data_IF_028886676056
#
_entry.id   IF_028886676056
#
_cell.length_a   1.000
_cell.length_b   1.000
_cell.length_c   1.000
_cell.angle_alpha   90.00
_cell.angle_beta   90.00
_cell.angle_gamma   90.00
#
_symmetry.space_group_name_H-M   'P 1'
#
loop_
_entity.id
_entity.type
_entity.pdbx_description
1 polymer ?
#
# COMPACT_ATOMS: atom_id res chain seq x y z
N UNK A 1 13.86 17.08 40.42
CA UNK A 1 14.74 15.56 39.65
C UNK A 1 14.28 15.79 37.88
N UNK A 2 14.92 15.63 37.46
CA UNK A 2 14.99 16.15 35.67
C UNK A 2 13.69 14.94 35.80
N UNK A 3 12.36 15.00 35.14
CA UNK A 3 11.29 14.37 34.48
C UNK A 3 11.90 13.69 33.15
N UNK A 4 11.94 12.47 32.94
CA UNK A 4 12.11 11.92 31.50
C UNK A 4 10.85 12.51 30.81
N UNK A 5 10.63 12.94 29.29
CA UNK A 5 9.77 13.15 29.01
C UNK A 5 9.54 12.17 27.90
N UNK A 6 8.39 11.54 27.91
CA UNK A 6 8.40 10.72 26.71
C UNK A 6 8.35 10.78 25.29
N UNK A 7 7.88 12.37 24.83
CA UNK A 7 7.81 12.71 23.75
C UNK A 7 8.89 13.45 23.28
N UNK A 8 10.02 13.74 24.51
CA UNK A 8 11.35 13.85 23.85
C UNK A 8 12.02 12.94 23.75
N UNK A 9 11.92 11.66 24.68
CA UNK A 9 12.73 10.75 23.87
C UNK A 9 12.31 9.98 22.80
N UNK A 10 11.01 9.89 22.29
CA UNK A 10 10.27 9.54 20.71
C UNK A 10 10.71 10.16 19.65
N UNK A 11 11.12 11.96 20.11
CA UNK A 11 11.82 13.04 19.20
C UNK A 11 13.19 12.73 18.57
N UNK A 12 14.00 11.91 20.21
CA UNK A 12 15.30 12.28 20.14
C UNK A 12 15.60 10.72 18.72
N UNK A 13 14.37 9.70 19.25
CA UNK A 13 14.62 8.64 18.41
C UNK A 13 14.18 8.83 16.89
N UNK A 14 12.99 9.78 16.56
CA UNK A 14 12.67 10.03 15.33
C UNK A 14 13.52 10.55 14.76
N UNK A 15 14.55 11.41 15.24
CA UNK A 15 15.58 12.30 14.68
C UNK A 15 16.76 11.35 13.80
N UNK A 16 16.73 10.53 14.67
CA UNK A 16 18.22 9.32 13.84
C UNK A 16 17.23 8.36 12.54
N UNK A 17 15.27 8.03 12.85
CA UNK A 17 15.04 7.59 11.97
C UNK A 17 15.34 8.36 10.62
N UNK A 18 14.77 9.61 11.18
CA UNK A 18 14.61 10.91 9.63
C UNK A 18 16.30 11.08 9.00
N UNK A 19 17.56 10.57 9.62
CA UNK A 19 18.76 10.68 8.98
C UNK A 19 18.50 9.33 8.21
N UNK A 20 18.19 8.19 8.89
CA UNK A 20 18.08 7.01 8.73
C UNK A 20 17.27 6.80 7.18
N UNK A 21 16.16 7.50 7.09
CA UNK A 21 15.44 7.98 5.54
C UNK A 21 16.02 8.56 4.55
N UNK A 22 16.94 9.89 5.27
CA UNK A 22 17.77 10.40 3.84
C UNK A 22 18.67 9.42 3.40
N UNK A 23 19.55 8.53 4.13
CA UNK A 23 20.48 7.80 3.96
C UNK A 23 19.90 6.70 3.20
N UNK A 24 19.12 6.18 2.96
CA UNK A 24 17.86 5.16 2.21
C UNK A 24 17.75 5.37 0.66
N UNK A 25 17.53 7.06 0.53
CA UNK A 25 17.21 7.59 -0.49
C UNK A 25 17.79 8.50 -1.09
N UNK A 26 19.29 8.37 -0.46
CA UNK A 26 19.92 9.57 -1.03
C UNK A 26 19.97 9.63 -2.21
N UNK A 27 20.15 10.55 -3.00
CA UNK A 27 21.51 11.05 -4.42
C UNK A 27 22.90 11.21 -3.72
N UNK A 28 23.74 11.65 -4.48
CA UNK A 28 25.20 11.27 -4.69
C UNK A 28 25.88 12.49 -3.56
N UNK A 29 25.06 13.31 -3.80
CA UNK A 29 25.41 14.40 -2.93
C UNK A 29 25.58 14.51 -0.64
N UNK A 30 24.25 13.98 -1.00
CA UNK A 30 24.06 13.26 0.66
C UNK A 30 25.13 11.97 1.11
N UNK A 31 25.76 11.03 0.50
CA UNK A 31 26.42 10.41 0.67
C UNK A 31 28.41 10.87 0.14
N UNK A 32 28.38 12.10 0.38
CA UNK A 32 29.88 12.38 1.04
C UNK A 32 30.27 12.57 1.67
N UNK A 33 31.24 12.10 1.96
CA UNK A 33 32.34 11.76 3.79
C UNK A 33 31.51 13.17 4.66
N UNK A 34 31.62 14.74 3.50
CA UNK A 34 31.77 15.49 4.36
C UNK A 34 30.03 15.60 5.01
N UNK A 35 29.15 15.14 4.50
CA UNK A 35 28.03 14.47 4.87
C UNK A 35 27.24 13.40 5.84
N UNK A 36 28.28 12.20 5.77
CA UNK A 36 28.32 11.31 6.31
C UNK A 36 28.58 11.55 7.85
N UNK A 37 29.61 12.24 7.64
CA UNK A 37 30.65 12.75 9.08
C UNK A 37 28.98 13.54 9.94
N UNK A 38 28.94 14.27 9.44
CA UNK A 38 27.59 15.13 9.50
C UNK A 38 26.23 14.99 10.94
N UNK A 39 26.19 13.36 9.55
CA UNK A 39 24.62 12.55 10.42
C UNK A 39 25.67 11.79 11.11
N UNK A 40 26.76 11.22 11.67
CA UNK A 40 27.05 10.66 12.24
C UNK A 40 27.24 11.25 13.47
N UNK A 41 27.51 12.63 13.35
CA UNK A 41 27.80 13.49 14.93
C UNK A 41 26.30 13.59 15.51
N UNK A 42 25.50 13.93 14.21
CA UNK A 42 23.76 14.12 14.76
C UNK A 42 23.59 12.74 15.59
N UNK A 43 23.99 11.89 14.89
CA UNK A 43 23.32 10.26 15.41
C UNK A 43 24.39 10.29 17.16
N UNK A 44 25.59 10.21 17.01
CA UNK A 44 26.10 10.12 18.44
C UNK A 44 25.70 11.58 19.14
N UNK A 45 24.95 12.41 19.21
CA UNK A 45 24.24 13.15 20.06
C UNK A 45 23.24 12.70 20.57
N UNK A 46 22.44 12.23 19.77
CA UNK A 46 21.13 11.16 19.79
C UNK A 46 21.35 10.77 21.13
N UNK A 47 21.97 9.81 20.37
CA UNK A 47 22.64 8.33 21.21
C UNK A 47 23.01 9.04 22.68
N UNK A 48 23.72 9.69 23.15
CA UNK A 48 24.31 10.30 24.51
C UNK A 48 22.80 10.74 25.17
N UNK A 49 21.93 11.36 24.36
CA UNK A 49 20.94 11.67 25.13
C UNK A 49 19.62 10.67 25.31
N UNK A 50 19.61 9.68 24.59
CA UNK A 50 19.14 8.35 24.78
C UNK A 50 19.40 7.46 25.76
N UNK A 51 20.87 7.58 25.58
CA UNK A 51 21.81 6.84 26.67
C UNK A 51 21.42 7.46 28.52
N UNK A 52 21.49 8.96 28.50
CA UNK A 52 21.19 10.06 29.71
C UNK A 52 19.61 9.26 30.26
N UNK A 53 18.81 9.23 29.37
CA UNK A 53 17.41 9.14 29.60
C UNK A 53 17.10 7.80 29.88
N UNK A 54 17.56 6.74 29.52
CA UNK A 54 17.57 5.28 29.83
C UNK A 54 18.51 4.86 30.93
N UNK A 55 19.04 5.75 31.37
CA UNK A 55 20.07 5.93 32.80
C UNK A 55 19.25 6.17 34.21
N UNK A 56 18.45 7.59 33.39
CA UNK A 56 17.32 7.70 34.50
C UNK A 56 16.30 6.84 34.47
N UNK A 57 15.61 6.22 33.40
CA UNK A 57 14.43 5.28 33.37
C UNK A 57 14.78 4.27 34.60
N UNK A 58 15.83 3.46 33.94
CA UNK A 58 16.48 2.34 35.23
C UNK A 58 16.46 2.75 35.89
N UNK A 59 17.13 3.75 37.15
CA UNK A 59 16.73 4.31 38.22
C UNK A 59 15.35 4.13 38.99
N UNK A 60 13.92 4.01 38.10
CA UNK A 60 12.66 4.49 38.31
C UNK A 60 11.97 3.55 38.41
N UNK A 61 12.82 2.03 38.10
CA UNK A 61 12.21 0.81 38.20
C UNK A 61 12.27 0.00 39.38
N UNK A 62 11.13 -0.42 39.84
CA UNK A 62 11.03 -0.70 41.76
C UNK A 62 11.74 -2.35 41.76
N UNK A 63 12.50 -2.51 41.37
CA UNK A 63 14.10 -3.50 41.04
C UNK A 63 15.19 -3.41 40.45
N UNK A 64 15.67 -4.80 40.01
CA UNK A 64 16.38 -4.85 38.77
C UNK A 64 16.07 -4.73 37.78
N UNK A 65 16.32 -4.14 36.97
CA UNK A 65 16.13 -3.67 35.39
C UNK A 65 16.14 -5.01 34.78
N UNK A 66 14.95 -5.10 34.03
CA UNK A 66 14.52 -6.57 33.08
C UNK A 66 15.92 -6.78 32.06
N UNK A 67 16.44 -7.77 32.44
CA UNK A 67 17.87 -7.83 31.56
C UNK A 67 17.15 -8.25 30.14
N UNK A 68 15.53 -8.35 30.19
CA UNK A 68 14.96 -8.96 28.43
C UNK A 68 15.52 -7.95 27.55
N UNK A 69 15.21 -6.10 28.28
CA UNK A 69 15.25 -5.19 27.53
C UNK A 69 16.52 -4.84 26.54
N UNK A 70 17.56 -5.22 27.11
CA UNK A 70 18.59 -5.09 26.53
C UNK A 70 18.68 -3.71 25.80
N UNK A 71 18.59 -2.29 26.54
CA UNK A 71 18.77 -1.11 25.70
C UNK A 71 20.16 -0.84 25.46
N UNK A 72 21.33 -1.33 26.20
CA UNK A 72 22.63 -0.66 25.85
C UNK A 72 23.02 -1.27 24.49
N UNK A 73 22.59 -2.64 24.58
CA UNK A 73 23.29 -3.38 22.89
C UNK A 73 22.39 -2.95 21.65
N UNK A 74 21.36 -2.44 21.73
CA UNK A 74 20.77 -1.61 20.81
C UNK A 74 21.56 -0.28 20.88
N UNK A 75 21.42 0.61 21.31
CA UNK A 75 22.44 1.72 21.44
C UNK A 75 23.43 1.56 20.61
N UNK A 76 24.86 0.75 21.19
CA UNK A 76 26.10 0.13 20.89
C UNK A 76 25.76 0.10 19.11
N UNK A 77 24.70 -0.63 18.73
CA UNK A 77 25.03 -1.05 17.42
C UNK A 77 24.12 0.34 16.28
N UNK A 78 23.82 1.15 16.77
CA UNK A 78 23.57 2.23 16.15
C UNK A 78 24.62 3.23 16.43
N UNK A 79 25.51 3.35 17.47
CA UNK A 79 27.01 3.54 17.82
C UNK A 79 27.79 3.21 16.32
N UNK A 80 28.01 1.50 16.33
CA UNK A 80 28.84 1.09 15.73
C UNK A 80 28.13 1.50 14.21
N UNK A 81 27.37 1.91 13.54
CA UNK A 81 26.84 2.67 12.06
C UNK A 81 27.37 4.17 12.05
N UNK A 82 27.28 4.65 13.32
CA UNK A 82 27.49 6.13 13.40
C UNK A 82 29.31 6.25 13.17
N UNK A 83 29.46 5.14 13.80
CA UNK A 83 31.67 5.15 13.60
C UNK A 83 31.33 4.96 12.05
N UNK A 84 30.63 3.84 11.52
CA UNK A 84 30.63 3.65 9.74
C UNK A 84 30.90 4.88 9.14
N UNK A 85 30.09 5.77 9.96
CA UNK A 85 29.50 7.00 8.63
C UNK A 85 30.75 8.45 8.90
N UNK A 86 31.65 8.25 9.78
CA UNK A 86 32.77 8.90 10.27
C UNK A 86 34.22 8.41 9.29
N UNK A 87 33.97 7.74 8.87
CA UNK A 87 35.03 6.52 7.88
C UNK A 87 34.73 7.62 6.50
N UNK A 88 36.54 7.82 5.88
CA UNK A 88 36.83 8.49 4.41
C UNK A 88 36.88 7.76 3.50
N UNK A 89 36.19 6.91 3.58
CA UNK A 89 36.16 5.60 2.22
C UNK A 89 35.63 5.59 0.96
N UNK A 90 35.74 5.32 0.05
CA UNK A 90 34.64 5.19 -1.02
C UNK A 90 34.34 4.13 -0.84
N UNK A 91 34.40 3.21 0.14
CA UNK A 91 33.43 1.58 0.06
C UNK A 91 32.31 2.17 0.92
N UNK A 92 32.25 3.15 2.41
CA UNK A 92 31.06 3.72 2.56
C UNK A 92 30.67 4.64 1.83
N UNK A 93 31.02 5.25 1.17
CA UNK A 93 29.69 6.08 0.19
C UNK A 93 29.24 5.13 -0.65
N UNK A 94 30.03 3.99 -1.04
CA UNK A 94 28.96 3.29 -1.84
C UNK A 94 28.22 2.52 -1.54
N UNK A 95 28.29 2.01 0.02
CA UNK A 95 27.31 1.66 0.68
C UNK A 95 26.60 2.58 1.08
N UNK A 96 26.84 3.92 1.06
CA UNK A 96 25.28 4.60 1.43
C UNK A 96 24.59 5.16 -0.07
N UNK A 97 25.40 4.75 -1.19
CA UNK A 97 24.05 4.96 -2.25
C UNK A 97 23.53 4.04 -3.13
N UNK A 98 24.34 2.68 -2.36
CA UNK A 98 23.15 2.03 -2.60
C UNK A 98 21.74 1.49 -1.32
N UNK A 99 21.85 2.50 -0.46
CA UNK A 99 20.68 2.58 0.74
C UNK A 99 20.96 1.70 1.88
N UNK A 100 22.32 0.99 1.69
CA UNK A 100 22.69 0.00 2.67
C UNK A 100 22.69 0.42 3.95
N UNK A 101 23.11 1.62 4.47
CA UNK A 101 23.49 2.01 5.40
C UNK A 101 22.39 2.72 6.01
N UNK A 102 21.54 3.63 5.45
CA UNK A 102 20.26 3.73 5.63
C UNK A 102 19.02 2.70 5.79
N UNK A 103 18.88 1.74 5.35
CA UNK A 103 18.31 -0.05 5.68
C UNK A 103 18.63 -0.35 7.03
N UNK A 104 20.33 -0.06 7.46
CA UNK A 104 20.77 -0.87 8.78
C UNK A 104 20.40 -0.33 10.00
N UNK A 105 20.45 1.54 9.20
CA UNK A 105 20.20 2.54 10.73
C UNK A 105 18.36 2.67 11.27
N UNK A 106 17.47 2.22 10.22
CA UNK A 106 15.99 2.12 10.29
C UNK A 106 15.67 1.07 10.86
N UNK A 107 16.66 -0.12 10.27
CA UNK A 107 15.98 -1.50 11.12
C UNK A 107 16.32 -1.75 13.18
N UNK A 108 17.98 -0.83 12.74
CA UNK A 108 18.52 -0.78 14.04
C UNK A 108 17.76 0.55 15.27
N UNK A 109 17.30 1.62 14.32
CA UNK A 109 16.35 2.43 15.38
C UNK A 109 14.80 2.35 15.57
N UNK A 110 14.21 1.35 14.54
CA UNK A 110 12.97 0.39 15.22
C UNK A 110 13.33 -0.20 16.05
N UNK A 111 13.86 -1.04 16.16
CA UNK A 111 14.62 -2.16 17.41
C UNK A 111 14.28 -1.45 18.86
N UNK A 112 15.53 0.05 18.87
CA UNK A 112 15.54 0.37 20.13
C UNK A 112 14.14 1.54 20.85
N UNK A 113 13.47 2.03 19.35
CA UNK A 113 12.24 2.20 19.54
C UNK A 113 10.84 1.52 20.42
N UNK A 114 11.35 0.03 19.91
CA UNK A 114 10.06 -0.89 20.60
C UNK A 114 10.88 -1.10 21.54
N UNK A 115 12.19 -1.17 22.39
CA UNK A 115 13.09 -1.58 23.48
C UNK A 115 12.55 -0.34 24.37
N UNK A 116 12.48 0.96 24.03
CA UNK A 116 12.32 2.27 25.04
C UNK A 116 10.81 2.28 24.97
N UNK A 117 9.86 1.78 24.36
CA UNK A 117 8.54 1.66 24.67
C UNK A 117 7.81 0.87 25.34
N UNK A 118 8.61 -0.48 25.22
CA UNK A 118 8.32 -1.48 26.47
C UNK A 118 8.69 -1.30 27.73
N UNK A 119 10.10 -0.30 28.03
CA UNK A 119 10.56 0.22 29.45
C UNK A 119 9.77 0.85 29.72
N UNK A 120 9.48 1.82 28.78
CA UNK A 120 8.43 3.30 29.56
C UNK A 120 6.69 2.02 29.48
N UNK A 121 6.04 1.24 29.33
CA UNK A 121 4.92 0.45 29.59
C UNK A 121 5.11 -0.12 30.92
N UNK A 122 6.23 -0.72 30.90
CA UNK A 122 6.78 -1.62 32.20
C UNK A 122 6.39 -0.41 33.30
N UNK A 123 7.44 0.93 33.25
CA UNK A 123 7.15 1.75 33.99
C UNK A 123 5.71 2.15 34.87
N UNK A 124 4.87 2.01 33.68
CA UNK A 124 3.83 2.71 33.94
C UNK A 124 2.56 1.66 34.34
N UNK A 125 3.34 0.14 34.22
CA UNK A 125 2.46 -0.69 35.24
C UNK A 125 1.26 -1.17 33.63
N UNK A 126 1.47 -0.61 32.86
CA UNK A 126 0.84 -1.27 31.35
C UNK A 126 1.47 -2.61 31.15
N UNK A 127 0.73 -3.89 31.67
CA UNK A 127 1.38 -5.38 31.51
C UNK A 127 1.29 -4.90 29.58
N UNK A 128 2.36 -5.12 29.11
CA UNK A 128 2.08 -4.84 27.58
C UNK A 128 1.72 -6.80 27.04
N UNK A 129 0.92 -6.57 26.29
CA UNK A 129 -0.44 -7.63 26.39
C UNK A 129 0.25 -8.22 25.79
N UNK A 130 0.57 -9.40 26.35
CA UNK A 130 1.47 -10.52 25.72
C UNK A 130 1.28 -11.21 24.54
N UNK A 131 2.11 -10.38 23.56
CA UNK A 131 2.19 -10.34 22.06
C UNK A 131 3.05 -11.14 22.05
N UNK A 132 2.27 -12.72 21.63
CA UNK A 132 2.70 -13.78 21.26
C UNK A 132 3.95 -14.18 20.63
N UNK A 133 4.59 -13.58 20.82
CA UNK A 133 6.36 -13.48 20.73
C UNK A 133 7.18 -14.05 21.83
N UNK A 134 6.19 -13.42 23.21
CA UNK A 134 6.89 -13.88 24.46
C UNK A 134 6.06 -15.19 24.36
N UNK A 135 5.62 -15.83 24.00
CA UNK A 135 4.86 -17.40 23.93
C UNK A 135 6.20 -18.25 23.39
N UNK A 136 6.74 -17.55 22.55
CA UNK A 136 8.09 -18.01 21.99
C UNK A 136 9.60 -18.47 22.86
N UNK A 137 9.34 -17.59 23.90
CA UNK A 137 10.62 -17.34 24.19
C UNK A 137 10.59 -17.74 26.13
N UNK A 138 9.35 -18.41 26.14
CA UNK A 138 9.21 -19.78 27.35
C UNK A 138 9.93 -21.34 26.76
N UNK A 139 9.65 -20.86 25.53
CA UNK A 139 9.85 -22.10 24.68
C UNK A 139 11.58 -22.31 24.19
N UNK A 140 12.37 -20.99 24.70
CA UNK A 140 13.89 -21.04 24.55
C UNK A 140 14.65 -22.22 24.68
N UNK A 141 13.61 -23.13 25.16
CA UNK A 141 15.09 -24.67 25.43
C UNK A 141 14.74 -25.75 23.86
N UNK A 142 13.57 -25.58 22.88
CA UNK A 142 13.04 -26.22 22.09
C UNK A 142 12.87 -25.22 20.70
N UNK A 143 12.96 -24.01 20.75
CA UNK A 143 13.15 -23.33 19.36
C UNK A 143 14.76 -23.40 18.91
N UNK A 144 15.69 -24.18 19.71
CA UNK A 144 16.69 -24.71 19.14
C UNK A 144 16.55 -25.95 17.81
N UNK A 145 15.05 -25.92 18.08
CA UNK A 145 14.85 -27.53 17.04
C UNK A 145 14.18 -27.19 15.83
N UNK A 146 13.37 -26.03 16.14
CA UNK A 146 12.99 -25.25 14.76
C UNK A 146 14.27 -24.34 13.89
N UNK A 147 15.13 -23.44 14.58
CA UNK A 147 16.85 -23.07 13.94
C UNK A 147 17.68 -24.94 14.22
N UNK A 148 17.50 -25.74 14.65
CA UNK A 148 18.01 -26.74 13.68
C UNK A 148 17.38 -27.24 12.67
N UNK A 149 16.33 -27.00 12.74
CA UNK A 149 15.31 -26.99 11.08
C UNK A 149 15.58 -26.55 10.48
N UNK A 150 16.76 -25.53 10.11
CA UNK A 150 17.24 -24.31 9.48
C UNK A 150 18.60 -25.06 9.40
N UNK A 151 19.15 -25.94 9.73
CA UNK A 151 19.94 -26.56 9.68
C UNK A 151 20.65 -27.83 8.87
N UNK A 152 19.36 -28.46 8.66
CA UNK A 152 18.54 -29.30 7.54
C UNK A 152 18.91 -28.56 6.47
N UNK A 153 18.93 -27.41 6.10
CA UNK A 153 18.44 -26.55 4.61
C UNK A 153 20.52 -26.44 3.82
N UNK A 154 21.12 -27.09 4.97
CA UNK A 154 22.69 -27.52 4.15
C UNK A 154 22.82 -28.78 3.93
N UNK A 155 21.53 -29.99 4.30
CA UNK A 155 21.56 -30.96 3.59
C UNK A 155 20.72 -31.04 2.59
N UNK A 156 21.16 -32.04 1.60
CA UNK A 156 19.96 -32.56 0.20
C UNK A 156 18.83 -32.62 0.92
N UNK A 157 18.21 -33.02 1.73
CA UNK A 157 16.79 -33.20 2.51
C UNK A 157 16.27 -31.87 2.58
N UNK A 158 16.94 -31.00 3.21
CA UNK A 158 16.62 -29.06 3.53
C UNK A 158 15.88 -28.60 2.14
N UNK A 159 17.31 -28.97 1.48
CA UNK A 159 17.04 -28.17 -0.06
C UNK A 159 15.70 -28.32 -0.80
N UNK A 160 15.38 -30.03 -0.74
CA UNK A 160 14.43 -30.49 -1.10
C UNK A 160 13.13 -29.94 -0.51
N UNK A 161 13.12 -29.67 0.69
CA UNK A 161 11.71 -29.51 1.30
C UNK A 161 11.63 -28.04 1.27
N UNK A 162 12.32 -26.83 1.31
CA UNK A 162 12.71 -25.45 0.48
C UNK A 162 12.19 -25.13 -0.80
N UNK A 163 12.45 -26.21 -1.92
CA UNK A 163 12.40 -26.65 -2.85
C UNK A 163 10.34 -26.69 -2.79
N UNK A 164 10.04 -27.95 -2.48
CA UNK A 164 8.80 -28.00 -2.30
C UNK A 164 7.77 -26.91 -1.82
N UNK A 165 8.28 -26.15 -0.85
CA UNK A 165 7.92 -25.29 0.02
C UNK A 165 7.67 -23.72 -1.27
N UNK A 166 8.68 -23.61 -1.57
CA UNK A 166 9.00 -22.65 -2.59
C UNK A 166 7.95 -23.03 -4.00
N UNK A 167 7.42 -24.33 -4.85
CA UNK A 167 6.63 -24.24 -5.58
C UNK A 167 5.42 -24.38 -4.81
N UNK A 168 4.91 -24.49 -3.42
CA UNK A 168 3.31 -24.41 -3.23
C UNK A 168 3.16 -22.85 -3.02
N UNK A 169 4.27 -22.20 -2.47
CA UNK A 169 4.01 -20.51 -2.11
C UNK A 169 4.02 -19.72 -3.89
N UNK A 170 4.55 -20.49 -4.64
CA UNK A 170 4.61 -19.98 -6.07
C UNK A 170 3.30 -20.87 -6.68
N UNK A 171 2.64 -21.91 -6.71
CA UNK A 171 1.69 -21.94 -6.96
C UNK A 171 0.26 -21.40 -6.13
N UNK A 172 0.83 -20.63 -4.72
CA UNK A 172 -0.38 -19.92 -4.24
C UNK A 172 -0.45 -18.72 -4.86
N UNK A 173 1.05 -17.85 -5.03
CA UNK A 173 0.87 -16.92 -5.76
C UNK A 173 -0.10 -16.95 -6.87
N UNK A 174 0.71 -18.00 -7.58
CA UNK A 174 -0.15 -17.85 -9.12
C UNK A 174 -1.75 -18.72 -9.30
N UNK A 175 -1.89 -18.75 -8.18
CA UNK A 175 -3.74 -19.26 -7.80
C UNK A 175 -4.32 -17.45 -7.48
N UNK A 176 -3.51 -16.70 -6.58
CA UNK A 176 -4.14 -15.63 -6.32
C UNK A 176 -3.80 -14.45 -7.37
N UNK A 177 -2.73 -14.82 -8.03
CA UNK A 177 -2.77 -14.25 -9.34
C UNK A 177 -4.14 -14.64 -10.38
N UNK A 178 -4.11 -15.80 -10.70
CA UNK A 178 -5.74 -16.07 -11.41
C UNK A 178 -6.81 -15.88 -10.55
N UNK A 179 -6.81 -15.60 -9.68
CA UNK A 179 -7.91 -15.66 -8.97
C UNK A 179 -8.95 -14.59 -9.01
N UNK A 180 -10.24 -14.36 -9.72
CA UNK A 180 -11.03 -13.97 -10.76
C UNK A 180 -11.36 -12.61 -9.85
N UNK A 181 -10.49 -11.52 -10.16
CA UNK A 181 -11.10 -10.17 -8.77
C UNK A 181 -11.87 -9.62 -8.90
N UNK A 182 -12.79 -9.25 -7.76
CA UNK A 182 -13.82 -8.55 -7.66
C UNK A 182 -13.94 -7.69 -8.30
N UNK A 183 -12.55 -6.93 -8.11
CA UNK A 183 -12.24 -5.44 -8.30
C UNK A 183 -12.19 -5.35 -9.69
N UNK A 184 -11.99 -5.77 -10.41
CA UNK A 184 -11.70 -6.29 -12.47
C UNK A 184 -13.10 -5.89 -12.48
N UNK A 185 -14.05 -6.71 -12.11
CA UNK A 185 -15.64 -6.79 -12.58
C UNK A 185 -16.30 -5.81 -12.04
N UNK A 186 -15.90 -5.44 -11.13
CA UNK A 186 -16.63 -3.49 -9.95
C UNK A 186 -15.77 -2.83 -10.51
N UNK A 187 -14.88 -2.85 -11.48
CA UNK A 187 -14.43 -1.37 -11.99
C UNK A 187 -14.70 -1.21 -13.41
N UNK A 188 -14.92 -2.34 -14.19
CA UNK A 188 -15.87 -2.67 -15.56
C UNK A 188 -17.29 -2.15 -15.29
N UNK A 189 -17.82 -2.40 -14.45
CA UNK A 189 -19.23 -2.46 -14.12
C UNK A 189 -19.47 -0.44 -13.60
N UNK A 190 -18.29 0.07 -13.43
CA UNK A 190 -18.21 1.26 -12.73
C UNK A 190 -18.16 2.33 -13.61
N UNK A 191 -16.86 1.56 -15.03
CA UNK A 191 -16.91 1.96 -16.79
C UNK A 191 -17.94 2.30 -17.28
N UNK A 192 -18.84 0.89 -17.08
CA UNK A 192 -20.18 0.69 -18.23
C UNK A 192 -21.03 1.55 -17.75
N UNK A 193 -21.00 1.97 -16.61
CA UNK A 193 -22.12 2.96 -15.85
C UNK A 193 -21.75 4.42 -16.04
N UNK A 194 -20.77 4.76 -16.20
CA UNK A 194 -20.02 6.24 -16.66
C UNK A 194 -20.40 6.29 -18.48
N UNK A 195 -20.11 5.14 -19.13
CA UNK A 195 -20.62 5.04 -20.41
C UNK A 195 -21.94 5.40 -20.79
N UNK A 196 -22.65 4.35 -20.50
CA UNK A 196 -24.80 4.74 -20.06
C UNK A 196 -24.90 6.07 -19.34
N UNK A 197 -24.21 6.61 -18.68
CA UNK A 197 -24.78 7.76 -18.38
C UNK A 197 -24.11 9.36 -19.47
N UNK A 198 -23.35 9.24 -19.78
CA UNK A 198 -22.57 9.87 -20.91
C UNK A 198 -23.45 9.88 -22.15
N UNK A 199 -24.13 8.31 -22.17
CA UNK A 199 -24.86 7.85 -23.66
C UNK A 199 -26.44 8.44 -23.32
N UNK A 200 -26.74 8.36 -21.81
CA UNK A 200 -27.81 9.33 -21.83
C UNK A 200 -27.96 10.65 -22.02
N UNK A 201 -27.03 11.42 -21.77
CA UNK A 201 -26.71 12.96 -21.95
C UNK A 201 -26.69 13.02 -23.38
N UNK A 202 -26.57 12.32 -24.09
CA UNK A 202 -26.50 12.34 -25.66
C UNK A 202 -27.54 12.45 -26.39
N UNK A 203 -28.34 11.08 -25.63
CA UNK A 203 -29.68 11.05 -26.16
C UNK A 203 -30.98 11.52 -25.55
N UNK A 204 -30.57 12.87 -24.36
CA UNK A 204 -31.28 13.69 -24.16
C UNK A 204 -31.02 15.11 -25.30
N UNK A 205 -29.88 15.32 -25.32
CA UNK A 205 -29.62 16.23 -26.59
C UNK A 205 -30.41 16.20 -27.51
N UNK A 206 -30.27 14.79 -28.43
CA UNK A 206 -31.00 14.47 -29.63
C UNK A 206 -32.23 14.18 -29.50
N UNK A 207 -32.96 14.22 -28.48
CA UNK A 207 -34.65 13.92 -28.68
C UNK A 207 -34.92 14.90 -28.36
N UNK A 208 -34.24 16.29 -27.82
CA UNK A 208 -34.26 17.95 -27.88
C UNK A 208 -34.74 18.51 -29.32
N UNK A 209 -33.18 18.37 -30.38
CA UNK A 209 -33.23 18.56 -31.46
C UNK A 209 -33.94 17.63 -32.35
N UNK A 210 -34.10 16.46 -32.09
CA UNK A 210 -35.62 15.73 -32.81
C UNK A 210 -37.12 16.31 -32.62
N UNK A 211 -36.98 16.55 -31.42
CA UNK A 211 -38.68 17.48 -30.45
C UNK A 211 -38.82 19.06 -31.53
N UNK A 212 -37.50 19.74 -31.55
CA UNK A 212 -37.71 20.95 -32.06
C UNK A 212 -37.42 20.70 -34.01
N UNK A 213 -37.48 19.52 -34.08
CA UNK A 213 -37.15 19.20 -35.78
C UNK A 213 -38.38 18.66 -36.39
N UNK A 214 -39.30 18.23 -35.50
CA UNK A 214 -40.70 17.55 -35.93
C UNK A 214 -41.13 18.44 -35.60
N UNK A 215 -41.19 19.78 -34.34
CA UNK A 215 -42.29 21.26 -34.06
C UNK A 215 -42.51 22.01 -35.73
N UNK A 216 -41.23 22.03 -36.30
CA UNK A 216 -40.77 22.89 -37.69
C UNK A 216 -41.79 22.43 -38.76
N UNK A 217 -41.24 20.89 -38.42
CA UNK A 217 -42.39 20.08 -39.88
C UNK A 217 -44.01 20.05 -39.54
N UNK A 218 -44.71 19.94 -38.21
CA UNK A 218 -45.52 20.13 -38.22
C UNK A 218 -46.51 21.55 -39.22
N UNK A 219 -46.25 22.73 -39.31
CA UNK A 219 -46.84 23.55 -40.18
C UNK A 219 -46.74 23.00 -41.69
N UNK A 220 -46.29 22.58 -41.99
CA UNK A 220 -45.73 21.91 -43.52
C UNK A 220 -46.82 20.81 -43.92
N UNK A 221 -47.45 19.96 -42.28
CA UNK A 221 -48.41 18.91 -42.45
C UNK A 221 -49.83 19.61 -43.11
N UNK A 222 -49.81 20.99 -42.80
CA UNK A 222 -51.65 21.46 -43.10
C UNK A 222 -51.23 22.60 -44.07
N UNK A 223 -50.43 23.05 -44.72
CA UNK A 223 -50.48 23.47 -45.49
C UNK A 223 -49.92 23.42 -47.16
N UNK A 224 -50.41 24.51 -47.99
CA UNK A 224 -50.34 24.42 -49.65
C UNK A 224 -48.75 25.08 -49.49
N UNK A 225 -47.68 23.91 -50.50
CA UNK A 225 -46.39 24.08 -49.91
C UNK A 225 -45.94 24.74 -51.25
N UNK A 226 -45.30 26.24 -50.84
CA UNK A 226 -44.38 26.55 -52.70
C UNK A 226 -43.34 25.47 -53.03
N UNK A 227 -42.63 25.87 -54.07
CA UNK A 227 -41.21 24.96 -54.34
C UNK A 227 -40.49 24.80 -53.47
N UNK A 228 -40.29 25.95 -52.78
CA UNK A 228 -38.87 26.43 -52.03
C UNK A 228 -39.57 25.53 -50.68
N UNK A 229 -40.60 25.57 -50.08
CA UNK A 229 -41.31 24.69 -48.22
C UNK A 229 -40.59 23.54 -49.08
N UNK A 230 -40.95 22.76 -50.04
CA UNK A 230 -41.27 21.39 -50.50
C UNK A 230 -39.75 20.86 -50.50
N UNK A 231 -38.79 21.77 -50.61
CA UNK A 231 -37.19 21.46 -50.40
C UNK A 231 -36.78 21.77 -48.72
N UNK A 232 -37.55 22.44 -48.30
CA UNK A 232 -36.91 22.43 -46.67
C UNK A 232 -37.76 21.63 -45.81
N UNK A 233 -38.71 21.67 -46.39
CA UNK A 233 -39.95 20.13 -45.67
C UNK A 233 -38.80 18.63 -45.71
N UNK A 234 -38.73 18.36 -46.93
CA UNK A 234 -37.45 17.27 -47.19
C UNK A 234 -36.33 17.03 -46.27
N UNK A 235 -35.43 18.36 -46.54
CA UNK A 235 -34.73 18.48 -45.71
C UNK A 235 -34.98 18.02 -44.03
N UNK A 236 -35.44 18.70 -43.51
CA UNK A 236 -36.45 18.61 -42.28
C UNK A 236 -36.69 17.07 -41.92
N UNK A 237 -37.45 16.29 -43.11
CA UNK A 237 -37.60 15.07 -43.10
C UNK A 237 -36.67 14.04 -43.03
N UNK A 238 -35.94 14.41 -43.90
CA UNK A 238 -34.49 13.59 -43.45
C UNK A 238 -33.47 14.06 -42.62
N UNK A 239 -33.29 14.86 -42.11
CA UNK A 239 -32.56 15.09 -40.80
C UNK A 239 -33.68 14.41 -39.60
N UNK A 240 -35.05 14.82 -39.46
CA UNK A 240 -35.68 13.80 -38.13
C UNK A 240 -35.83 12.09 -38.54
N UNK A 241 -35.51 12.13 -39.65
CA UNK A 241 -35.10 9.91 -40.07
C UNK A 241 -33.81 9.97 -39.48
N UNK A 242 -32.88 10.91 -40.03
CA UNK A 242 -31.46 10.55 -39.27
C UNK A 242 -31.27 10.49 -38.00
N UNK A 243 -32.02 11.78 -37.13
CA UNK A 243 -31.93 11.49 -35.63
C UNK A 243 -32.74 10.07 -34.93
N UNK A 244 -33.94 10.17 -35.66
CA UNK A 244 -34.71 9.10 -35.24
C UNK A 244 -33.92 7.54 -35.11
N UNK A 245 -32.74 7.36 -36.46
CA UNK A 245 -31.97 6.34 -36.26
C UNK A 245 -31.04 6.31 -35.70
N UNK A 246 -30.31 7.63 -35.08
CA UNK A 246 -29.37 8.06 -34.26
C UNK A 246 -29.75 7.58 -32.61
N UNK A 247 -31.27 8.07 -32.21
CA UNK A 247 -31.29 7.76 -31.32
C UNK A 247 -31.93 6.36 -30.91
N UNK A 248 -32.10 5.45 -32.08
CA UNK A 248 -32.84 4.40 -31.66
C UNK A 248 -31.23 3.43 -31.75
N UNK A 249 -30.25 3.28 -31.91
CA UNK A 249 -28.69 3.20 -32.29
C UNK A 249 -28.23 3.38 -30.73
N UNK A 250 -28.51 4.46 -30.89
CA UNK A 250 -28.00 4.91 -28.75
C UNK A 250 -28.75 4.12 -27.83
N UNK A 251 -30.19 4.14 -27.96
CA UNK A 251 -30.90 3.06 -26.96
C UNK A 251 -30.74 1.78 -27.27
N UNK A 252 -30.30 1.22 -28.58
CA UNK A 252 -29.78 -0.02 -28.46
C UNK A 252 -28.61 -0.16 -27.92
N UNK A 253 -27.82 0.58 -28.20
CA UNK A 253 -25.92 0.75 -27.16
C UNK A 253 -26.03 0.63 -25.67
N UNK A 254 -26.73 1.68 -25.18
CA UNK A 254 -27.57 1.55 -23.55
C UNK A 254 -28.30 -0.12 -23.09
N UNK A 255 -29.17 -0.41 -23.84
CA UNK A 255 -29.67 -1.66 -23.08
C UNK A 255 -28.67 -2.79 -23.65
N UNK A 256 -27.64 -2.74 -24.65
CA UNK A 256 -27.04 -3.83 -24.80
C UNK A 256 -25.91 -4.02 -23.76
N UNK A 257 -25.68 -2.33 -23.11
CA UNK A 257 -24.41 -2.44 -21.89
C UNK A 257 -25.26 -2.83 -20.99
N UNK A 258 -26.27 -2.18 -20.77
CA UNK A 258 -26.96 -2.67 -19.55
C UNK A 258 -27.24 -3.90 -18.89
N UNK A 259 -27.67 -4.89 -20.27
CA UNK A 259 -27.14 -6.42 -20.05
C UNK A 259 -25.97 -7.02 -19.78
N UNK A 260 -25.38 -6.44 -20.13
CA UNK A 260 -23.92 -6.54 -19.67
C UNK A 260 -23.51 -6.62 -18.34
N UNK A 261 -24.05 -5.21 -17.81
CA UNK A 261 -24.12 -5.23 -16.29
C UNK A 261 -24.86 -6.13 -15.78
N UNK A 262 -26.11 -6.53 -15.71
CA UNK A 262 -26.76 -7.31 -15.15
C UNK A 262 -26.47 -8.47 -15.06
N UNK A 263 -24.95 -9.04 -16.47
CA UNK A 263 -24.64 -10.27 -16.09
C UNK A 263 -23.53 -10.40 -14.96
N UNK A 264 -22.84 -8.93 -15.63
CA UNK A 264 -21.46 -9.05 -14.56
C UNK A 264 -21.89 -8.91 -12.91
N UNK A 265 -22.93 -8.19 -12.52
CA UNK A 265 -23.55 -8.33 -11.90
C UNK A 265 -24.29 -9.62 -11.16
N UNK A 266 -24.82 -10.76 -11.74
CA UNK A 266 -24.83 -11.54 -11.41
C UNK A 266 -23.90 -12.40 -11.03
N UNK A 267 -22.58 -12.34 -11.99
CA UNK A 267 -20.72 -12.86 -11.63
C UNK A 267 -20.86 -12.57 -10.63
N UNK A 268 -21.05 -11.25 -10.00
CA UNK A 268 -20.36 -10.87 -8.41
C UNK A 268 -20.72 -11.30 -7.73
N UNK A 269 -22.29 -11.77 -7.82
CA UNK A 269 -23.30 -12.34 -6.51
C UNK A 269 -22.47 -13.40 -6.69
N UNK A 270 -22.55 -14.25 -7.70
CA UNK A 270 -21.99 -15.93 -7.73
C UNK A 270 -20.53 -16.02 -6.84
N UNK A 271 -19.69 -14.80 -7.07
CA UNK A 271 -18.24 -14.36 -6.65
C UNK A 271 -18.35 -14.40 -5.10
N UNK A 272 -19.22 -13.40 -4.81
CA UNK A 272 -19.62 -12.87 -3.38
C UNK A 272 -19.99 -14.30 -2.45
N UNK A 273 -20.99 -14.97 -3.19
CA UNK A 273 -21.54 -16.02 -2.40
C UNK A 273 -20.72 -17.83 -2.37
N UNK A 274 -19.73 -17.20 -3.00
CA UNK A 274 -18.65 -18.57 -2.92
C UNK A 274 -17.33 -18.55 -1.44
N UNK A 275 -17.28 -19.50 -0.66
CA UNK A 275 -16.19 -19.18 0.42
C UNK A 275 -15.11 -18.98 -0.25
N UNK A 276 -14.14 -18.56 0.58
CA UNK A 276 -12.82 -18.51 0.36
C UNK A 276 -11.89 -19.44 -0.65
N UNK A 277 -12.10 -20.94 0.14
CA UNK A 277 -11.74 -22.36 -0.33
C UNK A 277 -12.64 -22.86 -1.54
N UNK A 278 -14.11 -21.83 -1.94
CA UNK A 278 -13.74 -22.50 -3.28
C UNK A 278 -13.37 -21.85 -4.14
N UNK A 279 -13.78 -19.86 -4.13
CA UNK A 279 -12.37 -19.67 -5.11
C UNK A 279 -11.40 -20.48 -5.29
N UNK A 280 -10.67 -20.39 -4.36
CA UNK A 280 -9.06 -20.95 -4.38
C UNK A 280 -9.06 -22.40 -4.81
N UNK A 281 -10.49 -23.47 -5.06
CA UNK A 281 -10.15 -24.08 -5.46
C UNK A 281 -10.76 -24.76 -7.17
N UNK A 282 -11.32 -23.40 -7.56
CA UNK A 282 -12.18 -23.66 -8.89
C UNK A 282 -13.26 -24.21 -8.64
N UNK A 283 -13.88 -24.73 -7.73
CA UNK A 283 -15.27 -25.40 -7.79
C UNK A 283 -16.54 -24.46 -7.21
#
# INVERSE_FOLDING_TARGET
MPKVDPQETEKTIKAIQNIAIILTGAAEFVCEGRMLKRFSRNIEENLEKLEHDIALLKKKFPGKFPETLEPDSSLSRIRDIAITLKGDNADIEAKCRSGELGNELTLRATELKAIMKDILDALRGRISGYTIIDRFAYYGGKVKSFLLGLSLLVSNTGRIILAAILVIILSFVYLSLTMESEDVLLKSIKNDFAYIEKQKDILAKQNQEYKETREKIKPFDQAEMDREDKIEWLNLSMKERKSRVLIEQIIFSIETREKKIAEKNKKVEEIRKKSFFQKLLRR
#
